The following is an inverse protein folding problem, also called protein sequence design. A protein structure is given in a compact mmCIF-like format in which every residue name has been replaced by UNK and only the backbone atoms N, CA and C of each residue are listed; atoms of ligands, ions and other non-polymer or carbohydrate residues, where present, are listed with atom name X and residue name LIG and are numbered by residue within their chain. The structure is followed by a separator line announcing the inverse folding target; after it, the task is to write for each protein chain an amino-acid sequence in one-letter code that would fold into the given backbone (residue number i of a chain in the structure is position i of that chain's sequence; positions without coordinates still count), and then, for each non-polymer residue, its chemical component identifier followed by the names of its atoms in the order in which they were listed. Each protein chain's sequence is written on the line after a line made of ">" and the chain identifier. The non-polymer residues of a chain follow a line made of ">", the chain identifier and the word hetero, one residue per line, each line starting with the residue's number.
data_IF_421116792796
#
_entry.id   IF_421116792796
#
_cell.length_a   1.000
_cell.length_b   1.000
_cell.length_c   1.000
_cell.angle_alpha   90.00
_cell.angle_beta   90.00
_cell.angle_gamma   90.00
#
_symmetry.space_group_name_H-M   'P 1'
#
loop_
_entity.id
_entity.type
_entity.pdbx_description
1 polymer ?
#
# COMPACT_ATOMS: atom_id res chain seq x y z
N UNK A 1 22.01 -35.54 31.89
CA UNK A 1 22.90 -34.82 30.87
C UNK A 1 22.03 -34.36 29.78
N UNK A 2 20.81 -35.43 29.55
CA UNK A 2 20.02 -35.42 28.62
C UNK A 2 18.57 -34.36 27.79
N UNK A 3 18.41 -33.62 29.44
CA UNK A 3 17.68 -32.70 29.07
C UNK A 3 17.46 -31.33 28.65
N UNK A 4 19.01 -31.17 29.04
CA UNK A 4 19.68 -29.85 28.32
C UNK A 4 19.97 -30.19 26.92
N UNK A 5 20.25 -30.93 26.30
CA UNK A 5 20.27 -31.19 24.81
C UNK A 5 19.09 -31.12 23.93
N UNK A 6 18.28 -31.33 24.55
CA UNK A 6 16.76 -31.23 24.50
C UNK A 6 15.87 -29.88 23.72
N UNK A 7 16.62 -29.12 25.00
CA UNK A 7 15.71 -27.44 25.19
C UNK A 7 16.77 -26.88 24.21
N UNK A 8 18.34 -27.08 24.24
CA UNK A 8 18.98 -26.55 23.26
C UNK A 8 18.59 -27.10 21.85
N UNK A 9 18.32 -28.03 21.23
CA UNK A 9 17.73 -28.52 20.10
C UNK A 9 16.40 -27.79 19.36
N UNK A 10 15.56 -27.65 20.57
CA UNK A 10 14.50 -26.93 20.56
C UNK A 10 14.18 -25.28 20.69
N UNK A 11 15.54 -24.74 20.84
CA UNK A 11 15.85 -23.37 20.99
C UNK A 11 16.93 -22.91 19.78
N UNK A 12 17.45 -23.60 19.05
CA UNK A 12 18.10 -23.77 17.62
C UNK A 12 17.13 -23.27 16.36
N UNK A 13 16.16 -24.66 17.00
CA UNK A 13 14.95 -24.99 15.71
C UNK A 13 14.15 -23.68 16.08
N UNK A 14 13.49 -22.93 17.37
CA UNK A 14 12.83 -21.82 17.41
C UNK A 14 13.82 -20.88 16.57
N UNK A 15 15.22 -20.41 16.77
CA UNK A 15 16.16 -19.55 16.18
C UNK A 15 15.80 -19.44 14.57
N UNK A 16 16.05 -20.22 14.10
CA UNK A 16 16.09 -21.37 12.35
C UNK A 16 14.66 -20.72 12.20
N UNK A 17 13.28 -21.34 12.90
CA UNK A 17 12.12 -20.76 12.58
C UNK A 17 12.31 -19.20 12.18
N UNK A 18 12.31 -18.38 13.65
CA UNK A 18 12.56 -17.04 13.60
C UNK A 18 13.57 -16.34 12.46
N UNK A 19 14.86 -17.12 12.26
CA UNK A 19 15.88 -16.46 11.42
C UNK A 19 14.63 -16.39 9.91
N UNK A 20 14.61 -17.67 9.58
CA UNK A 20 13.52 -17.97 8.34
C UNK A 20 12.04 -16.59 8.29
N UNK A 21 11.38 -16.36 9.11
CA UNK A 21 10.48 -15.63 9.53
C UNK A 21 11.00 -13.77 8.99
N UNK A 22 12.14 -13.97 9.40
CA UNK A 22 13.03 -12.40 9.21
C UNK A 22 14.05 -12.43 7.01
N UNK A 23 14.22 -13.60 7.13
CA UNK A 23 14.98 -13.40 5.79
C UNK A 23 14.05 -13.33 4.98
N UNK A 24 13.05 -12.11 4.80
CA UNK A 24 12.25 -11.96 3.05
C UNK A 24 13.36 -11.68 2.49
N UNK A 25 13.03 -11.78 0.73
CA UNK A 25 13.82 -11.92 -0.08
C UNK A 25 13.92 -10.98 -0.67
N UNK A 26 14.89 -10.65 -1.23
CA UNK A 26 14.43 -8.60 -1.81
C UNK A 26 13.77 -8.52 -2.59
N UNK A 27 12.56 -9.60 -3.61
CA UNK A 27 11.61 -9.46 -3.95
C UNK A 27 10.49 -9.22 -3.01
N UNK A 28 10.30 -10.00 -1.97
CA UNK A 28 9.58 -10.32 -0.63
C UNK A 28 9.55 -8.23 -0.10
N UNK A 29 10.52 -7.95 -0.06
CA UNK A 29 11.30 -6.69 0.52
C UNK A 29 10.76 -5.34 -0.25
N UNK A 30 10.86 -5.54 -1.23
CA UNK A 30 10.04 -4.80 -2.34
C UNK A 30 8.23 -5.06 -2.68
N UNK A 31 7.75 -5.42 -2.34
CA UNK A 31 6.24 -6.26 -2.53
C UNK A 31 5.91 -5.52 -0.74
N UNK A 32 6.68 -5.57 0.01
CA UNK A 32 6.32 -5.32 1.30
C UNK A 32 6.53 -3.45 1.39
N UNK A 33 7.30 -2.82 0.54
CA UNK A 33 7.86 -1.55 0.07
C UNK A 33 6.91 -0.84 -0.61
N UNK A 34 6.22 -1.65 -1.79
CA UNK A 34 5.16 -1.01 -2.12
C UNK A 34 3.92 -0.42 -1.92
N UNK A 35 3.42 -2.05 -0.89
CA UNK A 35 2.65 -1.51 -0.01
C UNK A 35 2.43 -0.50 1.19
N UNK A 36 3.89 -0.02 1.40
CA UNK A 36 4.14 0.42 2.64
C UNK A 36 3.91 2.17 2.19
N UNK A 37 4.59 2.04 0.92
CA UNK A 37 4.36 3.20 0.15
C UNK A 37 3.05 4.15 0.02
N UNK A 38 2.21 2.43 -0.91
CA UNK A 38 0.80 3.22 -0.94
C UNK A 38 0.22 3.43 0.11
N UNK A 39 0.51 2.62 1.25
CA UNK A 39 -0.46 3.04 2.32
C UNK A 39 -0.17 4.22 3.20
N UNK A 40 0.79 4.85 3.24
CA UNK A 40 1.58 5.87 3.65
C UNK A 40 0.76 7.04 2.82
N UNK A 41 1.39 7.11 1.40
CA UNK A 41 0.45 7.87 0.43
C UNK A 41 -1.04 8.17 0.72
N UNK A 42 -1.91 7.16 0.65
CA UNK A 42 -3.36 7.29 1.02
C UNK A 42 -3.39 7.34 2.28
N UNK A 43 -2.78 7.63 3.41
CA UNK A 43 -2.72 8.32 4.71
C UNK A 43 -2.46 9.83 4.38
N UNK A 44 -1.57 9.95 3.88
CA UNK A 44 -1.42 11.44 3.32
C UNK A 44 -2.18 12.14 2.83
N UNK A 45 -2.88 11.94 2.22
CA UNK A 45 -3.75 12.15 0.66
C UNK A 45 -5.26 12.15 2.22
N UNK A 46 -5.29 11.08 3.10
CA UNK A 46 -6.67 11.32 3.97
C UNK A 46 -6.29 12.92 4.94
N UNK A 47 -5.08 12.74 5.19
CA UNK A 47 -5.12 13.55 6.11
C UNK A 47 -5.41 15.51 5.17
N UNK A 48 -4.62 15.00 4.55
CA UNK A 48 -4.79 16.61 3.32
C UNK A 48 -5.90 16.95 3.33
N UNK A 49 -7.01 15.95 2.82
CA UNK A 49 -8.10 15.99 2.61
C UNK A 49 -9.09 16.62 3.72
N UNK A 50 -8.93 16.18 4.91
CA UNK A 50 -9.30 16.62 6.54
C UNK A 50 -8.77 18.11 6.51
N UNK A 51 -7.91 18.22 6.29
CA UNK A 51 -7.16 19.92 6.04
C UNK A 51 -7.59 20.72 5.73
N UNK A 52 -7.78 20.51 4.15
CA UNK A 52 -8.57 21.24 3.17
C UNK A 52 -9.63 21.72 3.28
N UNK A 53 -10.71 20.61 4.07
CA UNK A 53 -12.05 20.91 4.44
C UNK A 53 -11.73 21.92 5.94
N UNK A 54 -11.22 21.78 6.79
CA UNK A 54 -11.21 22.34 8.34
C UNK A 54 -10.27 23.66 8.58
N UNK A 55 -10.06 24.22 7.29
CA UNK A 55 -9.34 25.49 6.65
C UNK A 55 -8.13 25.70 8.24
N UNK A 56 -7.33 24.55 8.73
CA UNK A 56 -6.09 25.18 8.79
C UNK A 56 -6.23 24.50 11.02
N UNK A 57 -7.57 23.88 11.45
CA UNK A 57 -7.56 23.39 12.46
C UNK A 57 -6.50 22.63 13.23
N UNK A 58 -5.71 22.05 12.54
CA UNK A 58 -4.90 21.09 12.91
C UNK A 58 -3.51 21.88 13.91
N UNK A 59 -3.39 23.28 13.52
CA UNK A 59 -2.74 23.95 13.63
C UNK A 59 -3.61 24.54 15.40
N UNK A 60 -4.26 24.70 15.36
CA UNK A 60 -5.14 25.23 17.05
C UNK A 60 -5.35 24.31 18.05
N UNK A 61 -6.18 22.78 17.10
CA UNK A 61 -6.30 22.01 17.98
C UNK A 61 -5.94 20.10 18.21
N UNK A 62 -4.66 20.33 17.33
CA UNK A 62 -3.47 18.98 17.55
C UNK A 62 -4.44 17.89 16.44
N UNK A 63 -4.19 17.22 16.58
CA UNK A 63 -4.54 15.72 15.91
C UNK A 63 -5.91 14.86 16.71
N UNK A 64 -6.78 15.64 15.79
CA UNK A 64 -8.26 14.33 16.55
C UNK A 64 -8.57 13.23 16.67
N UNK A 65 -8.93 12.51 17.13
CA UNK A 65 -9.74 11.30 16.68
C UNK A 65 -10.11 11.17 15.30
N UNK A 66 -11.12 11.69 14.52
CA UNK A 66 -10.96 12.15 13.45
C UNK A 66 -10.31 12.46 12.36
N UNK A 67 -9.44 12.82 12.39
CA UNK A 67 -8.14 12.98 11.90
C UNK A 67 -7.53 11.42 11.17
N UNK A 68 -7.30 10.98 12.59
CA UNK A 68 -6.78 9.38 12.99
C UNK A 68 -7.90 8.65 12.38
N UNK A 69 -8.90 8.55 11.95
CA UNK A 69 -9.81 7.73 12.03
C UNK A 69 -9.51 7.81 10.34
N UNK A 70 -9.71 9.33 9.52
CA UNK A 70 -9.47 9.02 8.33
C UNK A 70 -7.86 9.24 7.50
N UNK A 71 -6.91 8.99 8.28
CA UNK A 71 -5.74 8.86 7.87
C UNK A 71 -5.71 7.26 7.91
N UNK A 72 -6.16 6.34 8.55
CA UNK A 72 -6.58 5.13 8.60
C UNK A 72 -6.87 4.20 7.39
N UNK A 73 -8.27 4.94 7.31
CA UNK A 73 -8.96 5.03 5.78
C UNK A 73 -8.16 4.41 5.03
N UNK A 74 -7.77 5.89 4.75
CA UNK A 74 -6.47 6.56 3.79
C UNK A 74 -5.90 4.80 3.46
N UNK A 75 -5.20 4.78 4.48
CA UNK A 75 -3.61 3.85 4.39
C UNK A 75 -4.71 2.44 3.76
N UNK A 76 -5.85 2.04 4.58
CA UNK A 76 -6.27 0.76 4.51
C UNK A 76 -6.67 0.42 2.83
N UNK A 77 -7.59 1.72 2.31
CA UNK A 77 -8.02 2.14 1.31
C UNK A 77 -7.10 1.76 0.11
N UNK A 78 -6.00 2.64 -0.10
CA UNK A 78 -4.75 2.23 -0.93
C UNK A 78 -4.43 0.96 -0.99
N UNK A 79 -4.10 0.68 0.38
CA UNK A 79 -3.43 -0.82 0.36
C UNK A 79 -4.31 -2.32 0.28
N UNK A 80 -5.70 -2.05 0.27
CA UNK A 80 -6.33 -3.04 0.11
C UNK A 80 -6.89 -3.01 -1.66
N UNK A 81 -6.85 -1.22 -2.38
CA UNK A 81 -6.82 -1.70 -3.86
C UNK A 81 -5.82 -1.99 -4.41
N UNK A 82 -4.50 -1.79 -3.78
CA UNK A 82 -3.16 -2.08 -4.74
C UNK A 82 -3.84 -3.94 -4.34
N UNK A 83 -3.71 -4.19 -3.29
CA UNK A 83 -3.64 -5.66 -3.36
C UNK A 83 -5.16 -6.74 -4.32
N UNK A 84 -5.95 -5.50 -4.06
CA UNK A 84 -6.77 -5.44 -5.53
C UNK A 84 -6.91 -5.65 -6.98
N UNK A 85 -5.70 -4.92 -6.97
CA UNK A 85 -5.18 -4.89 -8.34
C UNK A 85 -4.85 -5.68 -8.92
N UNK A 86 -4.39 -6.42 -8.32
CA UNK A 86 -3.94 -8.14 -8.56
C UNK A 86 -2.66 -8.19 -9.86
N UNK A 87 -3.39 -8.84 -11.06
CA UNK A 87 -2.61 -8.98 -12.30
C UNK A 87 -2.28 -6.99 -12.78
N UNK A 88 -3.22 -6.61 -12.33
CA UNK A 88 -3.19 -4.73 -13.58
C UNK A 88 -1.71 -4.57 -13.31
N UNK A 89 -1.53 -5.09 -11.30
CA UNK A 89 0.72 -4.31 -11.30
C UNK A 89 1.61 -5.41 -11.34
N UNK A 90 2.51 -4.56 -11.64
CA UNK A 90 3.97 -5.54 -11.43
C UNK A 90 4.11 -6.71 -12.76
N UNK A 91 3.41 -6.16 -14.53
CA UNK A 91 3.67 -7.11 -15.52
C UNK A 91 4.42 -6.46 -16.20
N UNK A 92 5.17 -7.50 -16.70
CA UNK A 92 6.97 -6.93 -17.39
C UNK A 92 6.47 -6.82 -19.38
N UNK A 93 7.13 -5.86 -19.65
CA UNK A 93 6.60 -5.56 -21.34
C UNK A 93 6.36 -4.40 -21.57
N UNK A 94 5.85 -4.42 -22.77
CA UNK A 94 5.14 -2.96 -23.06
C UNK A 94 3.56 -3.54 -22.97
N UNK A 95 2.78 -4.27 -22.80
CA UNK A 95 1.67 -4.68 -22.62
C UNK A 95 1.50 -4.51 -20.80
N UNK A 96 2.39 -4.90 -20.25
CA UNK A 96 2.90 -4.85 -18.97
C UNK A 96 2.63 -3.30 -18.42
N UNK A 97 3.04 -2.25 -19.04
CA UNK A 97 3.42 -0.58 -18.99
C UNK A 97 1.61 -0.33 -19.15
N UNK A 98 1.33 -0.33 -19.96
CA UNK A 98 -0.09 -0.07 -20.35
C UNK A 98 -1.05 -0.85 -19.04
N UNK A 99 -1.00 -2.23 -18.68
CA UNK A 99 -1.77 -2.82 -17.48
C UNK A 99 -1.67 -2.30 -16.47
N UNK A 100 -0.43 -1.40 -16.39
CA UNK A 100 0.57 -0.93 -14.55
C UNK A 100 -0.48 0.57 -15.24
N UNK A 101 -0.88 1.35 -16.53
CA UNK A 101 -1.87 2.57 -16.10
C UNK A 101 -2.81 2.39 -15.88
N UNK A 102 -3.59 1.40 -16.03
CA UNK A 102 -4.91 0.94 -15.77
C UNK A 102 -5.01 0.28 -14.10
N UNK A 103 -3.90 -0.16 -13.82
CA UNK A 103 -3.60 -0.35 -12.55
C UNK A 103 -3.42 0.67 -11.31
N UNK A 104 -2.60 1.72 -12.22
CA UNK A 104 -2.82 3.00 -11.26
C UNK A 104 -4.31 3.87 -11.11
N UNK A 105 -5.22 3.82 -11.82
CA UNK A 105 -6.46 4.44 -12.41
C UNK A 105 -7.12 3.69 -11.40
N UNK A 106 -7.05 2.28 -11.53
CA UNK A 106 -7.55 1.53 -10.67
C UNK A 106 -7.26 1.03 -9.03
N UNK A 107 -6.16 1.47 -8.53
CA UNK A 107 -5.76 1.66 -7.40
C UNK A 107 -6.44 3.19 -6.55
N UNK A 108 -5.92 3.96 -7.50
CA UNK A 108 -6.95 5.47 -7.14
C UNK A 108 -8.64 5.52 -6.96
N UNK A 109 -9.00 4.90 -7.97
CA UNK A 109 -10.61 4.83 -8.10
C UNK A 109 -11.06 3.80 -6.65
N UNK A 110 -10.61 2.62 -6.75
CA UNK A 110 -10.87 1.76 -6.03
C UNK A 110 -9.98 1.69 -4.44
N UNK A 111 -9.38 2.39 -4.87
CA UNK A 111 -8.61 2.94 -3.19
C UNK A 111 -9.90 4.18 -2.36
N UNK A 112 -10.10 4.64 -3.35
CA UNK A 112 -10.87 6.21 -3.18
C UNK A 112 -12.21 5.69 -2.87
N UNK A 113 -12.78 4.73 -2.86
CA UNK A 113 -13.91 3.93 -2.78
C UNK A 113 -14.19 3.40 -1.47
N UNK A 114 -13.02 2.38 -1.05
CA UNK A 114 -12.94 1.85 0.41
C UNK A 114 -12.72 2.82 1.25
N UNK A 115 -11.90 4.10 0.87
CA UNK A 115 -11.40 4.83 1.73
C UNK A 115 -12.08 5.51 2.46
N UNK A 116 -13.11 5.77 1.32
CA UNK A 116 -14.44 6.97 1.57
C UNK A 116 -15.23 6.21 1.91
N UNK A 117 -16.12 5.14 1.63
CA UNK A 117 -16.67 4.13 2.43
C UNK A 117 -16.41 3.73 3.61
N UNK A 118 -15.13 3.76 4.40
CA UNK A 118 -14.59 3.49 5.67
C UNK A 118 -14.93 4.96 6.40
N UNK A 119 -14.42 5.97 5.85
CA UNK A 119 -14.61 7.20 6.38
C UNK A 119 -16.47 7.55 6.65
N UNK A 120 -17.24 7.46 5.67
CA UNK A 120 -18.08 7.74 5.97
C UNK A 120 -19.05 6.10 4.91
N UNK A 121 -19.49 5.80 5.97
CA UNK A 121 -20.47 4.64 5.15
C UNK A 121 -21.91 5.41 4.49
N UNK A 122 -21.98 4.32 3.33
CA UNK A 122 -23.05 4.74 2.81
C UNK A 122 -22.56 5.93 1.62
N UNK A 123 -22.25 6.89 2.09
CA UNK A 123 -21.75 8.72 1.55
C UNK A 123 -20.29 8.61 1.10
N UNK A 124 -20.08 8.23 1.52
CA UNK A 124 -18.54 7.75 1.05
C UNK A 124 -18.13 7.23 0.03
N UNK A 125 -18.98 6.33 -0.64
CA UNK A 125 -18.49 5.64 -1.41
C UNK A 125 -18.38 6.42 -2.89
N UNK A 126 -19.35 7.71 -3.04
CA UNK A 126 -19.31 8.45 -4.07
C UNK A 126 -18.12 9.83 -3.64
N UNK A 127 -18.57 9.95 -2.43
CA UNK A 127 -17.53 11.23 -2.03
C UNK A 127 -15.98 11.14 -2.09
N UNK A 128 -15.53 9.21 -1.84
CA UNK A 128 -14.09 9.44 -2.00
C UNK A 128 -13.48 9.34 -3.18
N UNK A 129 -14.08 9.13 -4.10
CA UNK A 129 -13.41 9.49 -5.59
C UNK A 129 -13.57 10.92 -6.02
N UNK A 130 -14.90 11.54 -5.90
CA UNK A 130 -15.04 13.08 -6.14
C UNK A 130 -13.72 14.04 -5.24
N UNK A 131 -13.43 13.77 -3.67
CA UNK A 131 -12.93 14.52 -3.04
C UNK A 131 -11.46 14.18 -3.69
N UNK A 132 -10.74 12.76 -3.77
CA UNK A 132 -9.49 12.72 -4.56
C UNK A 132 -9.63 13.34 -6.10
N UNK A 133 -10.22 13.37 -6.80
CA UNK A 133 -10.10 13.72 -7.69
C UNK A 133 -10.25 15.32 -8.01
N UNK A 134 -10.66 16.34 -7.19
CA UNK A 134 -10.51 17.49 -7.29
C UNK A 134 -9.67 17.73 -6.44
N UNK A 135 -8.73 16.92 -5.36
CA UNK A 135 -7.75 17.19 -4.69
C UNK A 135 -6.59 16.75 -5.56
N UNK A 136 -6.12 16.24 -6.64
CA UNK A 136 -5.78 15.77 -7.50
C UNK A 136 -5.43 16.97 -8.79
N UNK A 137 -6.50 17.33 -9.01
CA UNK A 137 -6.59 18.57 -9.85
C UNK A 137 -6.42 19.81 -9.00
N UNK A 138 -6.29 20.60 -7.67
CA UNK A 138 -6.54 21.26 -7.27
C UNK A 138 -4.83 21.25 -6.99
N UNK A 139 -4.39 20.52 -6.64
CA UNK A 139 -2.66 20.26 -6.32
C UNK A 139 -2.23 19.45 -7.73
N UNK A 140 -1.46 19.90 -8.54
CA UNK A 140 -0.86 19.53 -9.17
C UNK A 140 0.53 18.43 -8.36
N UNK A 141 0.96 19.52 -7.81
CA UNK A 141 2.15 18.60 -7.17
C UNK A 141 1.69 17.37 -6.37
N UNK A 142 0.37 17.34 -5.79
CA UNK A 142 0.30 15.92 -5.05
C UNK A 142 -0.56 15.19 -5.81
N UNK A 143 -0.84 15.34 -7.01
CA UNK A 143 -0.65 14.27 -7.91
C UNK A 143 -0.02 13.53 -8.71
N UNK A 144 1.05 14.59 -9.51
CA UNK A 144 2.55 14.15 -8.81
C UNK A 144 3.18 12.70 -8.47
N UNK A 145 3.11 13.50 -7.29
CA UNK A 145 3.49 12.59 -6.01
C UNK A 145 2.65 11.03 -5.99
N UNK A 146 1.66 11.48 -6.25
CA UNK A 146 0.76 9.65 -5.78
C UNK A 146 0.65 8.96 -7.20
N UNK A 147 1.00 9.67 -8.49
CA UNK A 147 1.25 8.99 -9.69
C UNK A 147 2.56 8.44 -9.81
N UNK A 148 3.56 8.78 -9.30
CA UNK A 148 4.88 8.52 -9.34
C UNK A 148 5.21 7.19 -8.53
N UNK A 149 4.38 7.22 -7.25
CA UNK A 149 4.34 6.24 -5.97
C UNK A 149 3.66 4.89 -6.79
N UNK A 150 2.49 5.26 -7.32
CA UNK A 150 1.87 4.02 -7.85
C UNK A 150 2.77 3.47 -9.24
N UNK A 151 3.50 4.78 -9.55
CA UNK A 151 4.34 3.83 -10.79
C UNK A 151 5.53 3.33 -10.06
N UNK A 152 6.09 3.76 -9.14
CA UNK A 152 7.41 2.90 -7.93
C UNK A 152 6.92 1.81 -7.73
N UNK A 153 5.62 1.65 -7.01
CA UNK A 153 5.03 0.18 -6.50
C UNK A 153 5.03 -0.50 -8.04
N UNK A 154 4.41 -0.25 -8.79
CA UNK A 154 4.36 -1.21 -10.35
C UNK A 154 5.70 -1.81 -10.82
N UNK A 155 6.82 -1.19 -10.31
CA UNK A 155 8.06 -1.65 -10.63
C UNK A 155 8.68 -2.24 -9.31
N UNK A 156 8.51 -1.83 -7.96
CA UNK A 156 8.98 -2.96 -7.24
C UNK A 156 7.85 -4.40 -7.52
N UNK A 157 6.55 -4.26 -7.94
CA UNK A 157 5.90 -5.34 -7.70
C UNK A 157 5.77 -6.24 -8.99
N UNK A 158 6.65 -5.26 -10.06
CA UNK A 158 7.46 -6.25 -11.25
C UNK A 158 8.38 -7.15 -10.88
N UNK A 159 9.82 -6.31 -10.36
CA UNK A 159 10.81 -6.96 -9.86
C UNK A 159 10.16 -8.42 -8.82
N UNK A 160 9.78 -8.35 -7.78
CA UNK A 160 9.25 -9.47 -7.12
C UNK A 160 8.45 -10.61 -8.10
N UNK A 161 7.41 -10.33 -8.80
CA UNK A 161 7.15 -11.40 -9.67
C UNK A 161 8.16 -11.77 -10.51
N UNK A 162 8.66 -11.05 -11.01
CA UNK A 162 10.42 -11.57 -11.56
C UNK A 162 10.81 -12.94 -11.15
N UNK A 163 11.25 -12.08 -9.58
CA UNK A 163 11.84 -13.21 -8.52
C UNK A 163 11.14 -14.25 -8.68
N UNK A 164 9.69 -14.10 -8.22
CA UNK A 164 9.17 -15.65 -8.38
C UNK A 164 8.65 -16.14 -9.20
N UNK A 165 9.14 -15.65 -10.50
CA UNK A 165 9.13 -16.56 -11.73
C UNK A 165 10.31 -17.60 -12.05
N UNK A 166 11.43 -16.80 -11.11
CA UNK A 166 13.01 -17.19 -11.48
C UNK A 166 12.96 -18.40 -10.59
N UNK A 167 12.51 -18.53 -8.97
CA UNK A 167 12.51 -19.12 -7.99
C UNK A 167 11.76 -20.60 -8.61
N UNK A 168 10.39 -20.62 -9.25
CA UNK A 168 9.82 -21.49 -9.83
C UNK A 168 10.18 -22.49 -10.97
N UNK A 169 11.06 -21.31 -11.91
CA UNK A 169 11.39 -21.97 -12.76
C UNK A 169 12.69 -23.26 -12.28
N UNK A 170 13.60 -22.86 -11.43
CA UNK A 170 14.57 -23.49 -10.55
C UNK A 170 14.04 -24.90 -9.86
N UNK A 171 12.65 -25.11 -9.41
CA UNK A 171 12.08 -26.15 -8.84
C UNK A 171 10.99 -26.79 -10.10
N UNK A 172 11.41 -26.73 -10.82
CA UNK A 172 10.70 -27.34 -12.16
C UNK A 172 11.73 -28.23 -12.78
#
# INVERSE_FOLDING_TARGET
>A
MHMMRAVYYHLQDLRHTVRGFWSLTEGEQQLVTAYAMTCAFGAGLGLMTVTHMSHGSILEGGLTLYHRWIVLCGALGCGLALKLAGDRMGQSGPNGFARGMLGVVWVSVVGAVIAGTLALPFYGTMFGPFTLAIMLVSSPMLALMWFANLLASHLLIRNWRTEQDRLFARLA
#
